data_IF_106498061940
#
_entry.id   IF_106498061940
#
_cell.length_a   1.000
_cell.length_b   1.000
_cell.length_c   1.000
_cell.angle_alpha   90.00
_cell.angle_beta   90.00
_cell.angle_gamma   90.00
#
_symmetry.space_group_name_H-M   'P 1'
#
loop_
_entity.id
_entity.type
_entity.pdbx_description
1 polymer ?
#
# COMPACT_ATOMS: atom_id res chain seq x y z
N UNK A 1 15.63 14.55 12.61
CA UNK A 1 16.85 13.68 12.34
C UNK A 1 16.08 12.44 11.55
N UNK A 2 16.64 12.24 9.96
CA UNK A 2 16.74 11.59 8.96
C UNK A 2 17.36 10.27 9.68
N UNK A 3 16.79 8.96 9.78
CA UNK A 3 16.98 8.11 10.00
C UNK A 3 17.97 7.23 8.95
N UNK A 4 19.22 6.98 9.37
CA UNK A 4 19.83 6.01 8.53
C UNK A 4 20.06 4.91 8.64
N UNK A 5 18.50 4.13 8.52
CA UNK A 5 18.17 2.74 8.79
C UNK A 5 18.29 2.43 7.43
N UNK A 6 18.45 3.48 6.70
CA UNK A 6 18.69 2.66 5.24
C UNK A 6 19.56 2.72 3.87
N UNK A 7 20.54 2.82 5.27
CA UNK A 7 21.56 2.78 4.37
C UNK A 7 22.63 1.21 4.37
N UNK A 8 22.37 0.78 4.79
CA UNK A 8 22.38 -1.04 5.40
C UNK A 8 21.89 -2.24 3.95
N UNK A 9 21.02 -1.58 3.60
CA UNK A 9 20.47 -2.68 2.26
C UNK A 9 21.23 -2.83 0.92
N UNK A 10 22.18 -1.44 0.58
CA UNK A 10 22.85 -1.23 -0.81
C UNK A 10 24.14 -2.16 -0.86
N UNK A 11 24.29 -3.06 0.05
CA UNK A 11 25.34 -4.39 -0.63
C UNK A 11 24.88 -5.66 -0.54
N UNK A 12 23.32 -6.11 0.01
CA UNK A 12 22.94 -7.41 0.56
C UNK A 12 21.82 -7.99 -0.80
N UNK A 13 21.98 -8.94 -1.37
CA UNK A 13 21.00 -9.38 -2.55
C UNK A 13 20.28 -9.74 -2.26
N UNK A 14 18.85 -9.16 -2.02
CA UNK A 14 17.04 -9.64 -2.11
C UNK A 14 17.23 -10.99 -2.67
N UNK A 15 16.46 -11.61 -1.87
CA UNK A 15 16.40 -13.10 -2.88
C UNK A 15 14.81 -13.74 -2.02
N UNK A 16 14.60 -14.59 -2.49
CA UNK A 16 13.22 -15.40 -2.08
C UNK A 16 13.15 -15.68 -0.76
N UNK A 17 14.22 -15.78 0.27
CA UNK A 17 14.65 -16.72 1.11
C UNK A 17 14.48 -15.10 1.86
N UNK A 18 14.69 -13.81 1.50
CA UNK A 18 14.95 -12.88 2.81
C UNK A 18 14.29 -11.49 2.63
N UNK A 19 13.45 -11.18 1.22
CA UNK A 19 12.41 -10.64 0.80
C UNK A 19 11.28 -9.96 1.54
N UNK A 20 10.48 -11.02 2.72
CA UNK A 20 10.06 -10.78 3.61
C UNK A 20 10.51 -9.63 4.83
N UNK A 21 12.05 -9.99 4.98
CA UNK A 21 12.51 -9.80 6.50
C UNK A 21 13.17 -7.92 6.35
N UNK A 22 12.56 -7.35 7.32
CA UNK A 22 13.48 -6.15 7.30
C UNK A 22 15.07 -6.30 7.54
N UNK A 23 15.66 -5.40 6.50
CA UNK A 23 15.55 -4.09 6.25
C UNK A 23 15.14 -4.07 4.90
N UNK A 24 15.02 -5.79 3.78
CA UNK A 24 15.24 -6.06 2.74
C UNK A 24 13.76 -5.54 2.12
N UNK A 25 12.44 -5.98 3.04
CA UNK A 25 11.70 -5.58 2.55
C UNK A 25 10.79 -4.25 2.24
N UNK A 26 11.69 -3.60 2.81
CA UNK A 26 11.47 -1.86 2.57
C UNK A 26 11.74 -1.46 0.84
N UNK A 27 12.23 -2.15 0.68
CA UNK A 27 13.15 -2.24 -1.11
C UNK A 27 11.93 -3.28 -1.67
N UNK A 28 11.86 -4.75 -1.72
CA UNK A 28 11.67 -5.89 -1.73
C UNK A 28 10.07 -5.40 -2.46
N UNK A 29 8.99 -5.23 -1.20
CA UNK A 29 7.65 -4.71 -1.38
C UNK A 29 7.14 -3.88 -2.92
N UNK A 30 8.06 -2.84 -3.21
CA UNK A 30 7.94 -2.15 -4.55
C UNK A 30 8.46 -2.51 -5.64
N UNK A 31 9.72 -3.72 -5.60
CA UNK A 31 10.29 -4.20 -6.42
C UNK A 31 10.23 -5.20 -6.51
N UNK A 32 8.95 -5.86 -6.26
CA UNK A 32 8.80 -7.69 -6.46
C UNK A 32 8.30 -8.26 -7.63
N UNK A 33 8.43 -7.20 -8.81
CA UNK A 33 8.72 -7.78 -10.27
C UNK A 33 10.49 -8.46 -9.94
N UNK A 34 10.99 -7.47 -9.75
CA UNK A 34 12.47 -8.38 -9.96
C UNK A 34 13.12 -9.98 -8.64
N UNK A 35 11.49 -10.32 -8.22
CA UNK A 35 11.89 -10.96 -7.38
C UNK A 35 11.12 -12.38 -7.65
N UNK A 36 9.71 -12.05 -7.98
CA UNK A 36 9.07 -13.35 -8.33
C UNK A 36 8.16 -13.16 -9.48
N UNK A 37 8.09 -14.07 -10.82
CA UNK A 37 7.27 -14.36 -11.86
C UNK A 37 6.00 -13.75 -11.54
N UNK A 38 5.24 -12.18 -12.59
CA UNK A 38 4.70 -11.72 -12.65
C UNK A 38 3.98 -11.59 -14.40
N UNK A 39 2.49 -11.15 -14.01
CA UNK A 39 1.62 -10.94 -15.38
C UNK A 39 1.31 -9.53 -14.94
N UNK A 40 1.40 -8.60 -16.52
CA UNK A 40 0.90 -6.56 -16.25
C UNK A 40 -0.35 -7.13 -16.65
N UNK A 41 -1.18 -6.68 -15.50
CA UNK A 41 -2.74 -5.79 -15.71
C UNK A 41 -2.44 -4.74 -16.32
N UNK A 42 -3.15 -4.29 -17.78
CA UNK A 42 -3.15 -3.05 -17.94
C UNK A 42 -4.37 -2.21 -17.23
N UNK A 43 -3.87 -1.32 -17.08
CA UNK A 43 -4.75 -0.33 -16.60
C UNK A 43 -5.73 -0.01 -17.85
N UNK A 44 -7.51 0.26 -17.55
CA UNK A 44 -8.43 0.54 -18.56
C UNK A 44 -8.23 1.92 -19.00
N UNK A 45 -8.47 2.28 -20.19
CA UNK A 45 -8.60 3.95 -20.75
C UNK A 45 -9.39 5.15 -20.10
N UNK A 46 -10.45 4.61 -19.58
CA UNK A 46 -11.07 5.25 -18.40
C UNK A 46 -10.38 5.43 -17.01
N UNK A 47 -9.92 6.83 -16.81
CA UNK A 47 -9.60 7.50 -16.05
C UNK A 47 -10.76 8.11 -15.07
N UNK A 48 -10.42 7.42 -13.66
CA UNK A 48 -11.48 8.24 -12.68
C UNK A 48 -10.73 9.06 -11.99
N UNK A 49 -11.31 10.82 -12.29
CA UNK A 49 -10.33 11.65 -11.48
C UNK A 49 -11.34 11.90 -10.25
N UNK A 50 -10.02 11.63 -9.57
CA UNK A 50 -10.54 12.68 -8.23
C UNK A 50 -10.06 13.53 -7.29
N UNK A 51 -10.63 14.48 -6.99
CA UNK A 51 -10.95 15.57 -6.38
C UNK A 51 -10.20 15.38 -4.94
N UNK A 52 -9.04 16.37 -5.07
CA UNK A 52 -8.11 16.34 -4.19
C UNK A 52 -8.59 17.59 -3.30
N UNK A 53 -8.47 17.54 -1.78
CA UNK A 53 -8.37 18.94 -1.26
C UNK A 53 -8.02 18.62 0.11
N UNK A 54 -6.26 18.76 -0.13
CA UNK A 54 -5.36 18.38 0.87
C UNK A 54 -5.52 19.63 2.01
N UNK A 55 -5.19 18.38 3.36
CA UNK A 55 -5.33 19.63 5.08
C UNK A 55 -3.79 18.64 5.06
N UNK A 56 -3.09 19.68 5.86
CA UNK A 56 -2.12 18.61 6.87
C UNK A 56 -2.26 18.67 7.66
N UNK A 57 -2.62 17.27 8.03
CA UNK A 57 -2.64 16.88 9.51
C UNK A 57 -1.19 15.87 10.23
N UNK A 58 -0.04 16.21 9.37
CA UNK A 58 0.97 15.56 9.72
C UNK A 58 1.46 15.65 11.46
N UNK A 59 1.08 16.90 12.37
CA UNK A 59 1.07 17.04 13.29
C UNK A 59 0.15 16.99 14.50
N UNK A 60 -1.04 16.25 13.71
CA UNK A 60 -1.83 16.09 14.20
C UNK A 60 -1.93 15.42 15.56
N UNK A 61 -2.16 15.43 16.68
CA UNK A 61 -1.54 14.70 17.97
C UNK A 61 -2.66 13.85 18.42
N UNK A 62 -2.47 12.27 18.52
CA UNK A 62 -3.11 11.44 19.55
C UNK A 62 -2.83 10.75 20.15
N UNK A 63 -2.89 10.04 21.29
CA UNK A 63 -2.92 9.09 22.35
C UNK A 63 -2.91 7.69 21.57
N UNK A 64 -1.24 6.80 21.77
CA UNK A 64 -1.76 5.59 21.69
C UNK A 64 -2.08 4.74 22.85
N UNK A 65 -2.23 3.51 22.68
CA UNK A 65 -2.78 2.52 23.78
C UNK A 65 -2.09 2.65 25.26
N UNK A 66 -0.55 3.36 25.01
CA UNK A 66 0.06 3.60 26.32
C UNK A 66 -0.47 4.75 26.91
N UNK A 67 -1.13 5.81 26.59
CA UNK A 67 -1.36 7.12 26.84
C UNK A 67 -0.29 8.17 26.33
N UNK A 68 0.63 7.72 25.75
CA UNK A 68 1.94 8.13 24.99
C UNK A 68 0.99 9.20 23.81
N UNK A 69 1.50 10.49 24.14
CA UNK A 69 1.30 11.41 22.49
C UNK A 69 2.27 11.28 21.81
N UNK A 70 1.65 11.31 20.26
CA UNK A 70 2.58 11.44 19.27
C UNK A 70 1.60 11.94 17.88
N UNK A 71 2.49 12.25 17.00
CA UNK A 71 1.90 12.84 16.20
C UNK A 71 1.85 11.75 15.01
N UNK A 72 1.02 12.59 13.99
CA UNK A 72 0.70 10.90 12.99
C UNK A 72 1.86 11.31 12.03
N UNK A 73 2.81 11.92 12.04
CA UNK A 73 4.08 11.58 11.47
C UNK A 73 5.15 10.43 12.15
N UNK A 74 5.41 11.15 13.80
CA UNK A 74 6.09 10.04 14.64
C UNK A 74 5.77 8.47 14.34
N UNK A 75 3.91 8.96 14.29
CA UNK A 75 3.35 7.23 14.21
C UNK A 75 4.03 6.30 13.11
N UNK A 76 3.76 6.95 11.72
CA UNK A 76 3.92 7.08 10.22
C UNK A 76 5.54 6.45 10.30
N UNK A 77 6.25 7.24 11.06
CA UNK A 77 8.00 7.01 11.02
C UNK A 77 8.27 5.67 12.20
N UNK A 78 7.49 5.73 13.09
CA UNK A 78 7.61 4.55 14.11
C UNK A 78 7.55 3.20 13.50
N UNK A 79 6.64 2.82 12.93
CA UNK A 79 5.53 2.06 11.78
C UNK A 79 6.17 1.92 10.73
N UNK A 80 7.46 2.01 10.14
CA UNK A 80 7.54 1.95 9.18
C UNK A 80 7.06 1.98 7.53
N UNK A 81 5.80 3.04 7.89
CA UNK A 81 4.51 3.14 7.26
C UNK A 81 5.28 3.35 5.48
N UNK A 82 5.20 3.20 4.94
CA UNK A 82 5.24 3.42 3.38
C UNK A 82 5.00 3.99 2.90
N UNK A 83 3.33 4.04 2.71
CA UNK A 83 2.27 5.26 2.32
C UNK A 83 1.10 5.54 2.98
N UNK A 84 0.56 6.16 2.91
CA UNK A 84 -0.71 6.99 3.45
C UNK A 84 -1.46 7.69 2.62
N UNK A 85 -2.97 7.63 2.64
CA UNK A 85 -3.93 8.04 1.78
C UNK A 85 -5.00 8.36 2.79
N UNK A 86 -5.48 9.10 3.23
CA UNK A 86 -6.85 9.42 3.52
C UNK A 86 -8.27 10.14 2.86
N UNK A 87 -9.20 9.69 2.63
CA UNK A 87 -10.30 9.89 1.57
C UNK A 87 -11.66 10.57 3.15
N UNK A 88 -12.32 11.39 2.23
CA UNK A 88 -13.30 11.75 3.10
C UNK A 88 -14.13 12.22 2.02
N UNK A 89 -15.50 11.58 2.07
CA UNK A 89 -16.75 11.85 0.77
C UNK A 89 -16.47 11.72 -0.46
N UNK A 90 -15.80 10.79 -0.51
CA UNK A 90 -15.22 10.80 -2.16
C UNK A 90 -13.72 11.51 -2.50
N UNK A 91 -13.28 12.65 -1.77
CA UNK A 91 -12.31 13.84 -1.64
C UNK A 91 -10.71 13.20 -1.01
N UNK A 92 -9.83 12.83 -1.81
CA UNK A 92 -8.54 12.68 -1.12
C UNK A 92 -8.13 14.33 -0.13
N UNK A 93 -7.98 14.20 0.98
CA UNK A 93 -7.97 15.08 2.34
C UNK A 93 -6.45 14.85 2.84
N UNK A 94 -6.15 13.88 2.70
CA UNK A 94 -4.40 13.78 3.17
C UNK A 94 -3.51 12.70 2.59
N UNK A 95 -2.15 12.62 1.79
CA UNK A 95 -1.18 11.77 1.47
C UNK A 95 -0.07 12.25 1.87
N UNK A 96 0.47 11.02 2.58
CA UNK A 96 2.37 10.76 2.40
C UNK A 96 2.60 9.80 2.18
N UNK A 97 3.87 9.63 1.63
CA UNK A 97 4.79 8.87 1.06
C UNK A 97 6.40 8.64 1.76
N UNK A 98 6.63 7.47 2.21
CA UNK A 98 8.21 7.60 2.81
C UNK A 98 9.11 7.96 1.56
N UNK A 99 10.32 8.59 1.74
CA UNK A 99 11.26 8.93 1.35
C UNK A 99 11.52 8.05 -0.32
N UNK A 100 11.37 6.31 0.45
CA UNK A 100 11.86 5.19 -0.26
C UNK A 100 10.51 4.93 -1.62
N UNK A 101 9.34 5.15 -0.85
CA UNK A 101 8.11 5.07 -1.66
C UNK A 101 7.54 6.47 -2.37
N UNK A 102 7.97 6.66 -3.78
CA UNK A 102 7.65 7.91 -3.82
C UNK A 102 5.74 7.51 -4.86
N UNK A 103 4.99 8.24 -4.92
CA UNK A 103 3.56 8.07 -5.45
C UNK A 103 3.83 7.09 -6.99
N UNK A 104 4.44 7.32 -7.33
CA UNK A 104 4.77 6.25 -9.33
C UNK A 104 5.04 4.96 -8.58
N UNK A 105 5.59 4.50 -7.22
CA UNK A 105 6.61 3.21 -6.86
C UNK A 105 4.47 2.12 -7.12
N UNK A 106 5.25 0.94 -7.70
CA UNK A 106 4.33 -0.28 -7.54
C UNK A 106 4.29 -0.43 -5.88
N UNK A 107 3.58 -1.16 -5.02
CA UNK A 107 3.61 -1.79 -3.75
C UNK A 107 2.76 -3.05 -3.79
N UNK A 108 3.59 -4.10 -3.67
CA UNK A 108 2.46 -5.35 -2.98
C UNK A 108 1.50 -5.16 -2.06
N UNK A 109 0.56 -5.80 -2.59
CA UNK A 109 -0.79 -5.46 -1.65
C UNK A 109 -1.19 -6.94 -0.88
N UNK A 110 -0.86 -7.91 -1.05
CA UNK A 110 -0.77 -9.28 -0.33
C UNK A 110 -2.28 -9.54 -0.42
N UNK A 111 -2.98 -9.73 0.76
CA UNK A 111 -4.43 -9.92 0.90
C UNK A 111 -5.09 -8.83 0.66
N UNK A 112 -4.75 -7.84 0.63
CA UNK A 112 -6.12 -6.51 -0.01
C UNK A 112 -5.86 -7.11 -1.54
N UNK A 113 -5.55 -7.65 -2.22
CA UNK A 113 -5.73 -8.06 -3.50
C UNK A 113 -6.61 -8.76 -3.68
N UNK A 114 -7.11 -10.11 -2.85
CA UNK A 114 -8.51 -10.39 -2.47
C UNK A 114 -10.06 -9.44 -2.67
N UNK A 115 -9.40 -8.84 -2.07
CA UNK A 115 -10.50 -7.27 -1.94
C UNK A 115 -10.79 -7.02 -3.40
N UNK A 116 -9.95 -6.69 -4.39
CA UNK A 116 -10.39 -6.58 -5.75
C UNK A 116 -10.37 -7.79 -6.48
N UNK A 117 -10.12 -9.03 -6.27
CA UNK A 117 -10.81 -10.31 -6.80
C UNK A 117 -11.99 -10.51 -6.83
N UNK A 118 -12.74 -10.12 -4.95
CA UNK A 118 -13.96 -9.95 -4.83
C UNK A 118 -15.15 -8.88 -5.49
N UNK A 119 -14.47 -7.22 -5.86
CA UNK A 119 -14.69 -6.86 -6.63
C UNK A 119 -15.17 -7.53 -8.26
N UNK A 120 -13.86 -8.25 -9.03
CA UNK A 120 -14.46 -8.43 -10.13
C UNK A 120 -15.36 -9.67 -10.06
N UNK A 121 -15.34 -10.56 -9.22
CA UNK A 121 -16.65 -11.65 -9.16
C UNK A 121 -18.04 -10.79 -8.82
N UNK A 122 -17.94 -10.04 -8.04
CA UNK A 122 -19.16 -9.32 -7.92
C UNK A 122 -19.89 -8.86 -9.44
N UNK A 123 -18.51 -8.56 -9.91
CA UNK A 123 -19.24 -7.79 -11.40
C UNK A 123 -19.30 -9.18 -12.23
N UNK A 124 -19.49 -9.90 -12.25
CA UNK A 124 -19.58 -11.27 -13.43
C UNK A 124 -20.73 -11.50 -12.69
N UNK A 125 -20.93 -11.72 -11.63
CA UNK A 125 -22.72 -11.58 -10.68
C UNK A 125 -23.36 -11.41 -11.11
N UNK A 126 -23.31 -10.01 -11.21
CA UNK A 126 -23.82 -8.84 -11.72
C UNK A 126 -24.52 -8.99 -13.26
N UNK A 127 -23.45 -9.14 -14.58
CA UNK A 127 -23.68 -9.24 -15.31
C UNK A 127 -24.27 -10.90 -15.50
N UNK A 128 -24.42 -11.97 -14.40
CA UNK A 128 -25.12 -13.51 -14.61
C UNK A 128 -23.99 -14.25 -15.61
N UNK A 129 -23.20 -13.85 -15.53
CA UNK A 129 -21.91 -14.74 -15.84
C UNK A 129 -21.30 -15.95 -15.00
N UNK A 130 -21.87 -15.78 -13.63
CA UNK A 130 -21.82 -16.68 -12.44
C UNK A 130 -22.81 -16.67 -11.29
N UNK A 131 -22.90 -17.90 -10.88
CA UNK A 131 -24.30 -18.38 -9.94
C UNK A 131 -23.79 -18.28 -8.30
N UNK A 132 -24.02 -17.57 -7.67
CA UNK A 132 -22.98 -17.76 -6.19
C UNK A 132 -23.98 -18.74 -5.58
N UNK A 133 -24.88 -19.33 -5.91
CA UNK A 133 -25.98 -20.38 -5.47
C UNK A 133 -25.31 -21.96 -6.28
N UNK A 134 -24.74 -21.85 -7.17
CA UNK A 134 -23.88 -22.71 -7.88
C UNK A 134 -22.59 -23.79 -6.72
N UNK A 135 -22.80 -25.14 -7.09
CA UNK A 135 -21.74 -25.95 -6.01
C UNK A 135 -20.18 -25.80 -7.08
N UNK A 136 -19.40 -25.90 -6.04
CA UNK A 136 -18.11 -25.45 -6.49
C UNK A 136 -17.89 -27.13 -6.85
N UNK A 137 -17.63 -27.65 -7.78
CA UNK A 137 -17.07 -29.33 -8.32
C UNK A 137 -15.97 -29.11 -8.86
#
# INVERSE_FOLDING_TARGET
>A
MTNNLHKNVQGDKISLENWRTYPYNRIAFSKIDNILPYEVIHKGTKEIRIDSKIEDISLLEFSNKYNEKQTIIDFFDKNLTDSFQLFKKGNKIFEWFDNYNLRSNRHILFSVSKSLTSLAVGLLVENKLIDTNQEIT
#
